data_IF_481591315031
#
_entry.id   IF_481591315031
#
_cell.length_a   1.000
_cell.length_b   1.000
_cell.length_c   1.000
_cell.angle_alpha   90.00
_cell.angle_beta   90.00
_cell.angle_gamma   90.00
#
_symmetry.space_group_name_H-M   'P 1'
#
loop_
_entity.id
_entity.type
_entity.pdbx_description
1 polymer ?
#
# COMPACT_ATOMS: atom_id res chain seq x y z
N UNK A 1 8.20 9.03 -12.52
CA UNK A 1 7.60 7.99 -11.61
C UNK A 1 6.08 7.75 -11.31
N UNK A 2 5.35 6.98 -12.17
CA UNK A 2 4.05 6.79 -12.04
C UNK A 2 3.39 7.19 -10.43
N UNK A 3 2.15 7.02 -10.33
CA UNK A 3 2.11 6.76 -8.82
C UNK A 3 1.67 5.88 -8.43
N UNK A 4 1.64 4.75 -9.68
CA UNK A 4 1.31 3.10 -9.22
C UNK A 4 2.87 2.74 -8.74
N UNK A 5 3.90 2.56 -9.21
CA UNK A 5 5.86 2.33 -9.08
C UNK A 5 5.71 3.12 -7.68
N UNK A 6 5.60 4.69 -8.01
CA UNK A 6 5.98 5.14 -6.54
C UNK A 6 5.58 4.54 -5.00
N UNK A 7 4.03 4.07 -5.17
CA UNK A 7 3.66 3.40 -4.23
C UNK A 7 4.09 1.97 -4.09
N UNK A 8 3.92 1.06 -5.34
CA UNK A 8 4.41 -0.29 -5.33
C UNK A 8 5.65 -0.72 -4.95
N UNK A 9 6.78 0.02 -5.26
CA UNK A 9 8.18 0.19 -5.17
C UNK A 9 8.52 -0.15 -3.43
N UNK A 10 8.34 1.16 -2.60
CA UNK A 10 8.52 0.71 -1.01
C UNK A 10 8.21 -0.32 -0.45
N UNK A 11 6.53 -0.52 -1.32
CA UNK A 11 6.04 -1.50 -0.49
C UNK A 11 6.64 -3.02 -0.77
N UNK A 12 6.85 -3.49 -1.81
CA UNK A 12 7.55 -4.66 -2.25
C UNK A 12 9.11 -4.56 -1.35
N UNK A 13 9.53 -3.61 -1.45
CA UNK A 13 10.98 -3.34 -0.65
C UNK A 13 10.97 -3.88 0.92
N UNK A 14 10.14 -3.49 1.47
CA UNK A 14 9.61 -3.48 2.81
C UNK A 14 8.95 -4.99 3.20
N UNK A 15 8.34 -5.67 2.40
CA UNK A 15 7.60 -7.60 2.17
C UNK A 15 9.27 -7.96 2.01
N UNK A 16 9.52 -7.67 1.22
CA UNK A 16 11.24 -8.43 0.86
C UNK A 16 11.87 -8.82 1.81
N UNK A 17 12.11 -7.12 2.69
CA UNK A 17 13.18 -7.23 3.78
C UNK A 17 12.59 -7.99 4.74
N UNK A 18 11.43 -7.93 5.21
CA UNK A 18 10.62 -8.53 6.17
C UNK A 18 10.87 -10.36 5.78
N UNK A 19 10.61 -10.30 4.98
CA UNK A 19 10.80 -12.52 4.48
C UNK A 19 12.71 -12.56 4.67
N UNK A 20 13.48 -11.67 4.48
CA UNK A 20 14.90 -11.70 4.60
C UNK A 20 14.91 -11.68 6.58
N UNK A 21 14.46 -10.65 6.73
CA UNK A 21 15.43 -10.74 8.50
C UNK A 21 14.43 -11.99 9.47
N UNK A 22 12.88 -11.98 9.03
CA UNK A 22 12.71 -13.15 9.66
C UNK A 22 13.33 -14.50 9.25
N UNK A 23 14.17 -14.49 8.07
CA UNK A 23 15.04 -15.76 8.24
C UNK A 23 16.13 -15.60 9.07
N UNK A 24 16.67 -14.15 9.27
CA UNK A 24 17.93 -14.11 10.04
C UNK A 24 18.08 -14.16 11.34
N UNK A 25 16.79 -14.22 11.35
CA UNK A 25 16.07 -14.04 13.21
C UNK A 25 15.88 -15.59 13.64
N UNK A 26 15.23 -16.15 12.36
CA UNK A 26 14.98 -18.00 12.78
C UNK A 26 16.58 -18.54 13.06
N UNK A 27 17.42 -18.32 12.07
CA UNK A 27 18.86 -18.69 12.00
C UNK A 27 19.79 -18.63 13.49
N UNK A 28 19.11 -17.46 14.51
CA UNK A 28 19.46 -17.04 15.69
C UNK A 28 18.92 -17.77 16.68
N UNK A 29 18.18 -18.01 16.60
CA UNK A 29 16.95 -18.85 17.78
C UNK A 29 17.64 -19.87 18.18
N UNK A 30 17.53 -19.96 19.73
CA UNK A 30 18.40 -21.21 20.63
C UNK A 30 17.76 -22.55 20.14
N UNK A 31 16.62 -22.80 19.91
CA UNK A 31 16.26 -24.06 19.42
C UNK A 31 16.66 -23.96 18.07
N UNK A 32 16.97 -23.21 16.96
CA UNK A 32 18.17 -24.05 15.35
C UNK A 32 19.16 -23.91 16.31
N UNK A 33 19.47 -23.33 16.90
CA UNK A 33 21.17 -23.54 17.13
C UNK A 33 21.55 -25.04 18.13
N UNK A 34 20.67 -25.33 18.74
CA UNK A 34 20.37 -26.85 19.45
C UNK A 34 19.68 -27.99 18.78
N UNK A 35 19.40 -27.91 17.25
CA UNK A 35 19.05 -28.30 16.55
C UNK A 35 19.81 -28.98 15.38
N UNK A 36 20.61 -27.89 15.12
CA UNK A 36 21.57 -27.67 13.77
C UNK A 36 22.56 -28.70 14.46
N UNK A 37 22.59 -28.52 16.24
CA UNK A 37 24.20 -29.53 16.62
C UNK A 37 23.38 -30.90 16.50
N UNK A 38 22.97 -31.49 15.87
CA UNK A 38 22.06 -32.63 16.02
C UNK A 38 21.82 -33.12 14.70
N UNK A 39 21.98 -32.29 13.78
CA UNK A 39 22.23 -32.40 12.25
C UNK A 39 20.14 -32.37 11.61
N UNK A 40 19.50 -32.51 12.55
CA UNK A 40 18.25 -31.86 12.54
C UNK A 40 17.49 -30.51 12.42
N UNK A 41 18.19 -29.94 12.50
CA UNK A 41 18.01 -28.28 12.43
C UNK A 41 17.92 -27.83 10.50
N UNK A 42 18.04 -26.33 10.72
CA UNK A 42 17.69 -25.96 9.71
C UNK A 42 18.86 -25.76 8.47
N UNK A 43 18.94 -25.90 7.37
CA UNK A 43 20.31 -25.44 6.46
C UNK A 43 20.57 -24.49 5.92
N UNK A 44 22.15 -24.04 7.12
CA UNK A 44 21.82 -22.34 7.49
C UNK A 44 22.64 -21.84 5.85
N UNK A 45 23.04 -23.09 4.86
CA UNK A 45 23.29 -22.68 3.43
C UNK A 45 22.60 -22.11 2.19
N UNK A 46 21.66 -22.98 2.48
CA UNK A 46 20.30 -22.87 1.90
C UNK A 46 19.72 -21.72 2.60
N UNK A 47 19.74 -21.13 3.72
CA UNK A 47 18.87 -20.11 4.12
C UNK A 47 19.50 -19.07 3.58
N UNK A 48 20.96 -18.97 3.40
CA UNK A 48 21.63 -18.40 3.34
C UNK A 48 22.05 -17.51 1.81
N UNK A 49 21.62 -18.72 0.94
CA UNK A 49 21.38 -18.61 -0.45
C UNK A 49 20.26 -18.04 -0.85
N UNK A 50 19.04 -18.10 -0.06
CA UNK A 50 17.75 -17.75 -0.29
C UNK A 50 17.72 -16.01 0.06
N UNK A 51 18.50 -15.83 0.94
CA UNK A 51 18.49 -14.79 1.73
C UNK A 51 19.57 -13.32 0.69
N UNK A 52 20.37 -14.37 0.13
CA UNK A 52 21.31 -13.86 -1.10
C UNK A 52 20.72 -13.36 -2.32
N UNK A 53 19.24 -13.99 -2.91
CA UNK A 53 18.35 -13.69 -3.38
C UNK A 53 17.52 -12.68 -3.24
N UNK A 54 17.02 -12.76 -2.11
CA UNK A 54 16.44 -11.46 -1.63
C UNK A 54 16.99 -10.09 -1.55
N UNK A 55 18.24 -10.25 -1.78
CA UNK A 55 19.25 -8.69 -1.07
C UNK A 55 19.36 -8.27 -2.72
N UNK A 56 20.14 -9.66 -3.50
CA UNK A 56 19.64 -9.46 -4.98
C UNK A 56 18.15 -8.70 -5.41
N UNK A 57 17.16 -9.32 -5.54
CA UNK A 57 15.58 -8.21 -5.48
C UNK A 57 15.61 -7.40 -5.26
N UNK A 58 16.23 -6.96 -4.07
CA UNK A 58 15.92 -5.31 -3.31
C UNK A 58 16.55 -4.52 -3.92
N UNK A 59 17.93 -4.90 -4.26
CA UNK A 59 18.57 -4.15 -5.53
C UNK A 59 18.23 -3.97 -6.51
N UNK A 60 17.74 -5.05 -7.36
CA UNK A 60 16.71 -4.91 -8.62
C UNK A 60 15.55 -3.81 -8.75
N UNK A 61 14.79 -4.06 -7.60
CA UNK A 61 13.73 -3.41 -7.13
C UNK A 61 14.00 -1.23 -7.27
N UNK A 62 15.43 -1.39 -6.24
CA UNK A 62 15.86 -0.17 -5.94
C UNK A 62 15.88 0.89 -7.14
N UNK A 63 16.52 -0.26 -8.53
CA UNK A 63 16.79 0.14 -9.65
C UNK A 63 15.60 0.35 -11.25
N UNK A 64 14.59 0.20 -10.36
CA UNK A 64 13.50 -0.18 -11.11
C UNK A 64 13.00 1.20 -11.24
N UNK A 65 12.57 1.43 -12.86
CA UNK A 65 11.95 2.38 -13.01
C UNK A 65 10.64 2.17 -13.84
N UNK A 66 9.92 3.14 -14.18
CA UNK A 66 8.81 3.31 -14.81
C UNK A 66 9.09 2.58 -16.35
N UNK A 67 8.42 2.03 -16.85
CA UNK A 67 8.31 1.46 -18.21
C UNK A 67 7.39 2.38 -19.07
N UNK A 68 6.45 2.14 -20.22
CA UNK A 68 5.98 2.60 -21.25
C UNK A 68 4.62 2.71 -20.87
N UNK A 69 4.44 2.26 -19.75
CA UNK A 69 3.12 2.10 -18.98
C UNK A 69 2.66 1.04 -17.77
N UNK A 70 2.26 1.53 -16.60
CA UNK A 70 2.44 0.64 -15.37
C UNK A 70 1.85 -0.59 -15.71
N UNK A 71 0.66 -1.22 -16.43
CA UNK A 71 1.01 -2.51 -17.02
C UNK A 71 2.44 -3.18 -17.47
N UNK A 72 3.13 -2.34 -18.16
CA UNK A 72 4.41 -3.06 -18.32
C UNK A 72 5.32 -2.77 -16.79
N UNK A 73 5.17 -1.84 -16.64
CA UNK A 73 5.98 -1.60 -15.26
C UNK A 73 5.60 -2.59 -13.80
N UNK A 74 4.25 -3.26 -14.19
CA UNK A 74 3.56 -4.35 -13.75
C UNK A 74 4.55 -5.94 -13.63
N UNK A 75 4.26 -6.00 -15.02
CA UNK A 75 4.84 -7.09 -16.17
C UNK A 75 6.26 -7.56 -15.37
N UNK A 76 7.10 -6.35 -15.45
CA UNK A 76 8.60 -6.10 -14.99
C UNK A 76 8.91 -6.72 -13.51
N UNK A 77 7.80 -6.10 -12.37
CA UNK A 77 7.88 -6.18 -11.05
C UNK A 77 7.33 -7.87 -10.78
N UNK A 78 6.36 -8.42 -11.63
CA UNK A 78 6.05 -9.79 -11.20
C UNK A 78 6.99 -10.69 -11.96
N UNK A 79 7.77 -10.34 -13.24
CA UNK A 79 9.10 -10.64 -13.96
C UNK A 79 10.38 -11.17 -12.80
N UNK A 80 10.17 -9.74 -11.87
CA UNK A 80 11.48 -9.90 -11.31
C UNK A 80 11.24 -11.01 -9.60
N UNK A 81 9.59 -10.91 -9.41
CA UNK A 81 9.50 -11.49 -8.00
C UNK A 81 9.33 -12.67 -8.69
N UNK A 82 8.80 -13.52 -9.98
CA UNK A 82 8.54 -14.62 -10.05
C UNK A 82 10.51 -15.29 -9.99
N UNK A 83 11.45 -15.08 -10.68
CA UNK A 83 12.41 -15.32 -10.73
C UNK A 83 13.33 -15.44 -9.25
N UNK A 84 13.02 -14.57 -8.51
CA UNK A 84 13.49 -14.75 -7.08
C UNK A 84 13.15 -16.00 -6.36
N UNK A 85 11.37 -15.86 -6.58
CA UNK A 85 10.84 -17.40 -6.70
C UNK A 85 11.42 -18.41 -6.76
N UNK A 86 11.37 -18.82 -8.32
CA UNK A 86 11.51 -19.93 -8.96
C UNK A 86 13.41 -20.19 -8.65
N UNK A 87 14.71 -19.09 -8.64
CA UNK A 87 15.76 -19.65 -8.18
C UNK A 87 16.07 -20.24 -6.63
N UNK A 88 15.22 -19.40 -5.91
CA UNK A 88 15.03 -19.83 -4.74
C UNK A 88 14.71 -21.48 -4.36
N UNK A 89 13.58 -22.11 -5.24
CA UNK A 89 12.55 -22.94 -5.12
C UNK A 89 13.79 -24.24 -5.91
N UNK A 90 14.32 -23.49 -6.76
CA UNK A 90 15.48 -24.80 -7.51
C UNK A 90 16.85 -25.00 -6.64
N UNK A 91 17.20 -23.71 -5.57
CA UNK A 91 18.01 -24.26 -4.61
C UNK A 91 17.92 -24.86 -3.66
N UNK A 92 16.21 -25.32 -3.23
CA UNK A 92 15.52 -26.19 -2.83
C UNK A 92 16.04 -27.43 -2.94
N UNK A 93 15.29 -27.63 -4.20
CA UNK A 93 15.26 -29.17 -5.16
C UNK A 93 16.59 -29.41 -5.46
N UNK A 94 18.08 -28.64 -5.67
CA UNK A 94 19.20 -28.89 -5.08
C UNK A 94 20.16 -29.60 -4.29
N UNK A 95 18.96 -28.82 -2.84
CA UNK A 95 19.61 -29.88 -1.78
C UNK A 95 18.61 -30.66 -1.07
N UNK A 96 18.28 -31.59 -2.34
CA UNK A 96 16.71 -32.52 -2.44
C UNK A 96 15.62 -32.24 -1.27
N UNK A 97 15.23 -31.14 -0.97
CA UNK A 97 14.57 -30.59 -0.09
C UNK A 97 12.78 -30.67 -1.23
N UNK A 98 11.88 -31.44 -0.35
CA UNK A 98 10.36 -31.39 -1.05
C UNK A 98 9.97 -30.01 -1.25
N UNK A 99 10.05 -29.01 -0.54
CA UNK A 99 9.24 -28.02 -0.09
C UNK A 99 10.37 -26.36 -0.41
N UNK A 100 10.00 -25.67 -0.29
CA UNK A 100 10.26 -24.18 -0.49
C UNK A 100 10.77 -23.34 0.76
N UNK A 101 10.25 -24.16 2.05
CA UNK A 101 10.41 -23.59 3.30
C UNK A 101 9.66 -22.71 3.36
N UNK A 102 9.59 -21.40 4.28
CA UNK A 102 8.76 -20.49 4.66
C UNK A 102 9.10 -19.72 3.34
N UNK A 103 9.89 -19.37 3.18
CA UNK A 103 10.56 -17.89 2.12
C UNK A 103 9.56 -18.45 0.07
N UNK A 104 9.27 -19.42 -0.18
CA UNK A 104 8.22 -19.82 -0.88
C UNK A 104 7.03 -19.11 -1.21
N UNK A 105 6.73 -19.84 -0.10
CA UNK A 105 5.29 -18.87 0.30
C UNK A 105 5.21 -17.47 0.27
N UNK A 106 5.88 -17.28 1.47
CA UNK A 106 6.15 -15.92 1.20
C UNK A 106 6.33 -15.08 0.15
N UNK A 107 6.75 -15.38 -0.59
CA UNK A 107 7.05 -14.57 -1.69
C UNK A 107 5.57 -14.92 -2.60
N UNK A 108 5.24 -15.61 -2.46
CA UNK A 108 3.78 -15.87 -3.78
C UNK A 108 2.68 -15.55 -2.63
N UNK A 109 2.90 -14.89 -1.52
CA UNK A 109 2.21 -13.82 -0.91
C UNK A 109 2.16 -12.45 -1.74
N UNK A 110 3.43 -12.16 -1.56
CA UNK A 110 3.96 -10.78 -1.98
C UNK A 110 3.51 -10.52 -3.40
N UNK A 111 3.81 -11.72 -4.32
CA UNK A 111 3.22 -11.91 -5.58
C UNK A 111 1.83 -11.53 -5.73
N UNK A 112 0.99 -12.23 -5.25
CA UNK A 112 -0.78 -11.84 -4.95
C UNK A 112 -0.87 -10.63 -4.70
N UNK A 113 -0.11 -10.30 -4.05
CA UNK A 113 -0.38 -8.59 -3.20
C UNK A 113 -0.63 -7.51 -4.67
N UNK A 114 0.72 -8.13 -4.97
CA UNK A 114 1.29 -7.40 -6.67
C UNK A 114 0.18 -6.97 -7.25
N UNK A 115 -0.30 -8.06 -7.43
CA UNK A 115 -1.08 -8.69 -8.58
C UNK A 115 -2.54 -7.81 -8.25
N UNK A 116 -2.96 -7.95 -6.81
CA UNK A 116 -4.16 -7.28 -6.46
C UNK A 116 -4.45 -5.79 -6.11
N UNK A 117 -3.13 -4.98 -5.73
CA UNK A 117 -2.94 -3.31 -5.91
C UNK A 117 -3.11 -3.08 -7.26
N UNK A 118 -2.34 -4.14 -7.90
CA UNK A 118 -2.39 -3.53 -9.71
C UNK A 118 -4.09 -3.62 -10.14
N UNK A 119 -4.91 -4.82 -9.95
CA UNK A 119 -6.21 -5.15 -9.98
C UNK A 119 -6.98 -3.50 -9.64
N UNK A 120 -6.85 -3.46 -8.17
CA UNK A 120 -7.98 -2.57 -7.84
C UNK A 120 -7.23 -1.07 -8.51
N UNK A 121 -6.17 -0.82 -8.64
CA UNK A 121 -5.52 0.14 -9.52
C UNK A 121 -6.06 0.20 -10.55
N UNK A 122 -6.05 -0.65 -11.59
CA UNK A 122 -6.95 -0.64 -12.81
C UNK A 122 -8.43 -0.52 -12.65
N UNK A 123 -9.21 -1.15 -11.44
CA UNK A 123 -10.66 -0.95 -11.54
C UNK A 123 -11.05 0.40 -11.34
N UNK A 124 -10.65 1.01 -10.65
CA UNK A 124 -10.16 2.50 -10.11
C UNK A 124 -9.72 3.38 -11.09
N UNK A 125 -9.29 3.22 -12.13
CA UNK A 125 -9.08 4.18 -13.36
C UNK A 125 -7.37 5.15 -12.47
N UNK A 126 -6.60 4.94 -11.82
CA UNK A 126 -5.82 5.07 -11.17
C UNK A 126 -4.48 4.61 -11.77
N UNK A 127 -3.89 3.97 -12.92
CA UNK A 127 -3.14 3.41 -13.64
C UNK A 127 -2.83 5.06 -14.70
N UNK A 128 -1.11 5.08 -14.92
CA UNK A 128 -0.92 5.20 -15.94
C UNK A 128 -0.69 7.17 -15.61
N UNK A 129 -0.70 7.79 -14.44
CA UNK A 129 -1.00 8.74 -13.79
C UNK A 129 0.25 9.06 -13.27
N UNK A 130 0.98 10.53 -13.73
CA UNK A 130 2.46 10.86 -13.27
C UNK A 130 2.04 10.77 -11.48
N UNK A 131 3.52 11.08 -10.71
CA UNK A 131 3.30 11.41 -9.60
C UNK A 131 4.02 12.79 -9.53
N UNK A 132 3.13 14.01 -9.60
CA UNK A 132 3.79 15.38 -9.76
C UNK A 132 2.61 15.93 -8.99
N UNK A 133 2.97 17.53 -8.33
CA UNK A 133 2.60 18.16 -7.60
C UNK A 133 1.35 18.91 -8.13
N UNK A 134 0.70 18.11 -9.18
CA UNK A 134 -0.65 18.92 -9.66
C UNK A 134 -1.89 18.10 -8.73
N UNK A 135 -2.71 18.71 -8.82
CA UNK A 135 -3.35 18.68 -7.34
C UNK A 135 -4.18 17.61 -7.47
N UNK A 136 -4.96 17.37 -8.39
CA UNK A 136 -5.67 15.91 -9.30
C UNK A 136 -4.98 14.91 -8.84
N UNK A 137 -3.48 15.02 -9.81
CA UNK A 137 -2.63 13.62 -9.36
C UNK A 137 -2.30 13.45 -7.80
N UNK A 138 -1.97 14.13 -7.22
CA UNK A 138 -1.96 14.38 -5.70
C UNK A 138 -3.17 13.85 -4.91
N UNK A 139 -4.37 14.02 -5.49
CA UNK A 139 -5.78 13.26 -4.80
C UNK A 139 -5.66 11.93 -5.34
N UNK A 140 -5.35 11.54 -6.89
CA UNK A 140 -4.96 10.50 -7.09
C UNK A 140 -3.95 9.47 -6.31
N UNK A 141 -3.16 9.98 -6.07
CA UNK A 141 -1.84 9.65 -5.34
C UNK A 141 -2.08 9.18 -3.66
N UNK A 142 -3.42 9.70 -3.09
CA UNK A 142 -3.66 9.93 -1.56
C UNK A 142 -4.82 8.82 -1.58
N UNK A 143 -5.29 8.60 -2.78
CA UNK A 143 -6.52 7.47 -3.63
C UNK A 143 -6.23 5.92 -3.43
N UNK A 144 -5.16 5.88 -4.50
CA UNK A 144 -4.20 5.17 -4.73
C UNK A 144 -3.88 4.12 -3.17
N UNK A 145 -2.64 5.66 -2.73
CA UNK A 145 -2.32 4.83 -1.14
C UNK A 145 -3.40 4.14 0.13
N UNK A 146 -4.31 4.81 -0.30
CA UNK A 146 -5.73 4.23 0.54
C UNK A 146 -6.04 2.89 -0.09
N UNK A 147 -6.09 2.65 -0.83
CA UNK A 147 -6.37 0.79 -1.86
C UNK A 147 -5.29 0.06 -1.37
N UNK A 148 -4.34 0.47 -1.68
CA UNK A 148 -3.09 -0.36 -1.78
C UNK A 148 -2.67 -0.39 0.05
N UNK A 149 -3.09 0.11 1.01
CA UNK A 149 -3.31 0.11 2.45
C UNK A 149 -4.55 -1.64 2.54
N UNK A 150 -5.14 -0.75 2.39
CA UNK A 150 -6.72 -1.76 2.88
C UNK A 150 -6.06 -3.13 2.36
N UNK A 151 -5.47 -3.09 0.78
CA UNK A 151 -5.21 -4.66 0.23
C UNK A 151 -4.39 -5.44 1.61
N UNK A 152 -3.41 -4.11 1.99
CA UNK A 152 -2.33 -4.74 2.82
C UNK A 152 -3.11 -5.11 4.21
N UNK A 153 -3.63 -4.33 5.07
CA UNK A 153 -4.59 -4.95 6.11
C UNK A 153 -5.92 -6.01 5.66
N UNK A 154 -6.43 -6.11 4.79
CA UNK A 154 -7.18 -7.34 4.15
C UNK A 154 -6.42 -8.59 4.39
N UNK A 155 -5.13 -8.68 3.73
CA UNK A 155 -4.14 -9.35 3.93
C UNK A 155 -4.11 -10.18 5.47
N UNK A 156 -3.80 -9.24 6.45
CA UNK A 156 -2.92 -9.68 7.80
C UNK A 156 -4.32 -10.04 8.38
N UNK A 157 -5.69 -9.82 8.13
CA UNK A 157 -6.63 -10.11 8.86
C UNK A 157 -7.38 -11.62 8.35
N UNK A 158 -6.96 -12.34 6.88
CA UNK A 158 -7.34 -13.19 6.42
C UNK A 158 -6.23 -13.78 6.93
N UNK A 159 -5.32 -13.64 7.80
CA UNK A 159 -4.29 -14.63 8.17
C UNK A 159 -4.61 -15.15 9.53
N UNK A 160 -5.32 -14.04 10.17
CA UNK A 160 -6.18 -14.51 11.31
C UNK A 160 -7.49 -15.36 11.21
N UNK A 161 -7.45 -16.32 10.52
CA UNK A 161 -9.18 -17.27 9.98
C UNK A 161 -9.68 -17.96 10.40
N UNK A 162 -10.73 -17.01 11.96
CA UNK A 162 -11.74 -17.19 12.27
C UNK A 162 -12.73 -15.94 12.47
N UNK A 163 -12.13 -14.81 11.72
CA UNK A 163 -13.11 -13.50 12.54
C UNK A 163 -14.03 -13.38 11.31
N UNK A 164 -14.01 -13.46 10.34
CA UNK A 164 -14.94 -13.16 9.03
C UNK A 164 -16.88 -13.66 9.66
N UNK A 165 -16.92 -14.38 10.78
CA UNK A 165 -18.24 -14.62 10.43
C UNK A 165 -19.33 -13.88 11.93
N UNK A 166 -18.18 -13.06 12.27
CA UNK A 166 -19.11 -11.67 13.36
C UNK A 166 -20.18 -10.53 12.25
N UNK A 167 -21.35 -10.54 12.47
CA UNK A 167 -22.26 -9.45 12.46
C UNK A 167 -21.47 -8.22 12.25
N UNK A 168 -20.69 -7.28 13.28
CA UNK A 168 -20.03 -6.57 13.27
C UNK A 168 -18.81 -6.29 12.37
N UNK A 169 -18.42 -7.38 11.74
CA UNK A 169 -17.27 -7.12 10.57
C UNK A 169 -17.95 -7.13 9.38
N UNK A 170 -19.34 -7.41 9.24
CA UNK A 170 -20.16 -7.11 8.05
C UNK A 170 -20.33 -5.75 8.17
N UNK A 171 -20.64 -4.88 8.64
CA UNK A 171 -20.82 -3.74 9.19
C UNK A 171 -19.64 -2.63 8.58
N UNK A 172 -18.32 -3.37 8.80
CA UNK A 172 -16.93 -2.90 8.66
C UNK A 172 -16.88 -3.07 6.92
N UNK A 173 -17.20 -4.61 6.31
CA UNK A 173 -17.20 -4.62 4.84
C UNK A 173 -18.01 -3.65 4.51
N UNK A 174 -18.69 -3.52 4.74
CA UNK A 174 -20.08 -2.77 3.83
C UNK A 174 -19.44 -1.29 4.09
N UNK A 175 -19.20 -0.78 5.23
CA UNK A 175 -18.62 0.38 5.41
C UNK A 175 -17.08 0.83 4.36
N UNK A 176 -16.27 0.03 4.68
CA UNK A 176 -15.29 -0.03 3.71
C UNK A 176 -15.19 -0.02 2.52
N UNK A 177 -16.15 -1.03 1.96
CA UNK A 177 -16.98 -1.03 0.31
C UNK A 177 -17.65 0.62 0.28
N UNK A 178 -18.37 1.17 0.91
CA UNK A 178 -19.10 2.59 0.66
C UNK A 178 -17.94 3.47 0.60
N UNK A 179 -17.24 3.49 1.43
CA UNK A 179 -15.45 4.99 1.61
C UNK A 179 -15.22 4.54 -0.06
N UNK A 180 -14.72 3.21 -0.52
CA UNK A 180 -13.86 3.17 -2.20
C UNK A 180 -15.41 3.61 -2.81
N UNK A 181 -16.46 3.35 -3.16
CA UNK A 181 -17.28 3.93 -3.94
C UNK A 181 -17.20 5.51 -3.76
N UNK A 182 -17.59 5.75 -2.58
CA UNK A 182 -17.22 7.54 -2.63
C UNK A 182 -16.04 7.90 -2.93
N UNK A 183 -14.59 7.43 -2.46
CA UNK A 183 -13.58 8.02 -3.20
C UNK A 183 -13.89 8.15 -5.10
N UNK A 184 -13.97 6.87 -5.65
CA UNK A 184 -14.14 6.53 -6.60
C UNK A 184 -14.93 7.75 -7.31
N UNK A 185 -16.08 7.82 -6.67
CA UNK A 185 -17.56 8.59 -7.24
C UNK A 185 -16.59 9.90 -7.30
N UNK A 186 -15.93 10.57 -6.64
CA UNK A 186 -15.51 12.11 -5.67
C UNK A 186 -14.50 12.48 -6.57
N UNK A 187 -13.45 11.41 -7.22
CA UNK A 187 -12.66 11.45 -8.26
C UNK A 187 -13.20 11.78 -9.27
N UNK A 188 -14.43 10.78 -10.07
CA UNK A 188 -14.98 10.81 -11.09
C UNK A 188 -15.34 12.35 -11.31
N UNK A 189 -16.53 13.01 -10.15
CA UNK A 189 -16.99 14.30 -10.16
C UNK A 189 -16.04 15.09 -10.06
N UNK A 190 -14.67 15.20 -9.68
CA UNK A 190 -13.76 16.13 -9.67
C UNK A 190 -13.28 16.21 -11.04
N UNK A 191 -13.33 15.45 -11.49
CA UNK A 191 -12.32 15.67 -12.73
C UNK A 191 -13.75 15.83 -13.91
N UNK A 192 -14.26 15.89 -13.58
CA UNK A 192 -15.90 16.22 -14.52
C UNK A 192 -16.23 17.77 -14.10
N UNK A 193 -15.44 18.52 -12.82
CA UNK A 193 -15.67 19.66 -12.87
C UNK A 193 -14.57 20.60 -13.08
N UNK A 194 -13.24 20.16 -12.56
CA UNK A 194 -12.20 20.32 -13.69
C UNK A 194 -12.07 20.38 -15.53
N UNK A 195 -12.86 19.59 -15.89
CA UNK A 195 -13.27 19.73 -17.15
C UNK A 195 -14.08 20.58 -18.00
N UNK A 196 -15.08 21.29 -17.00
CA UNK A 196 -15.52 22.13 -17.45
C UNK A 196 -14.76 23.77 -17.53
N UNK A 197 -13.79 24.04 -16.50
CA UNK A 197 -13.04 25.28 -16.42
C UNK A 197 -12.23 25.82 -18.08
N UNK A 198 -12.06 26.65 -18.20
CA UNK A 198 -11.55 27.43 -19.09
C UNK A 198 -9.78 27.19 -19.00
N UNK A 199 -9.06 25.91 -19.66
CA UNK A 199 -7.30 25.85 -19.71
C UNK A 199 -6.47 26.87 -19.97
N UNK A 200 -7.36 27.36 -20.61
CA UNK A 200 -6.40 29.25 -21.05
C UNK A 200 -6.64 30.17 -20.22
N UNK A 201 -7.37 30.31 -19.25
CA UNK A 201 -7.37 31.19 -18.60
C UNK A 201 -6.23 31.61 -17.56
N UNK A 202 -5.34 32.67 -16.99
CA UNK A 202 -4.42 32.52 -16.64
C UNK A 202 -4.80 32.61 -14.74
N UNK A 203 -5.86 32.39 -14.68
CA UNK A 203 -6.06 31.93 -12.85
C UNK A 203 -6.45 30.31 -12.96
N UNK A 204 -6.66 29.70 -14.20
CA UNK A 204 -6.46 28.37 -14.19
C UNK A 204 -5.98 27.91 -13.37
N UNK A 205 -4.67 27.73 -12.71
CA UNK A 205 -3.70 26.81 -11.95
C UNK A 205 -4.26 26.93 -10.40
N UNK A 206 -4.67 28.11 -10.00
CA UNK A 206 -5.05 28.42 -8.84
C UNK A 206 -6.57 28.10 -9.06
N UNK A 207 -7.47 28.36 -9.58
CA UNK A 207 -8.71 27.74 -9.99
C UNK A 207 -8.84 26.19 -9.74
N UNK A 208 -8.04 25.23 -10.50
CA UNK A 208 -7.78 23.96 -10.36
C UNK A 208 -7.25 23.61 -8.86
N UNK A 209 -6.84 23.96 -8.07
CA UNK A 209 -5.56 23.97 -6.91
C UNK A 209 -7.66 23.78 -6.15
N UNK A 210 -7.98 25.48 -6.19
CA UNK A 210 -9.32 25.79 -4.89
C UNK A 210 -10.57 24.25 -5.48
N UNK A 211 -10.34 23.66 -6.35
CA UNK A 211 -11.55 23.04 -6.76
C UNK A 211 -11.52 21.52 -6.28
N UNK A 212 -10.19 20.96 -6.50
CA UNK A 212 -9.49 20.15 -6.11
C UNK A 212 -9.80 20.22 -4.50
N UNK A 213 -9.30 21.22 -3.81
CA UNK A 213 -9.18 21.24 -2.76
C UNK A 213 -10.83 21.11 -1.42
N UNK A 214 -11.99 21.88 -2.76
CA UNK A 214 -13.40 21.74 -2.70
C UNK A 214 -13.69 20.30 -2.34
N UNK A 215 -13.31 19.59 -3.26
CA UNK A 215 -13.57 18.15 -3.43
C UNK A 215 -13.40 17.21 -2.31
N UNK A 216 -11.82 17.04 -2.25
CA UNK A 216 -11.36 17.05 -0.86
C UNK A 216 -12.63 17.37 0.49
N UNK A 217 -12.62 18.29 0.65
CA UNK A 217 -13.49 19.04 1.68
C UNK A 217 -14.86 18.20 1.48
N UNK A 218 -15.82 18.12 0.64
CA UNK A 218 -16.78 16.90 0.05
C UNK A 218 -16.36 15.58 1.00
N UNK A 219 -15.02 15.32 0.21
CA UNK A 219 -15.00 13.98 0.32
C UNK A 219 -15.10 13.44 2.76
N UNK A 220 -14.20 14.84 2.79
CA UNK A 220 -13.54 14.39 4.41
C UNK A 220 -15.47 14.47 4.99
N UNK A 221 -16.37 15.50 4.29
CA UNK A 221 -17.78 14.97 4.89
C UNK A 221 -18.43 13.93 4.44
N UNK A 222 -18.19 13.42 3.71
CA UNK A 222 -19.25 12.56 3.00
C UNK A 222 -18.66 11.37 4.26
N UNK A 223 -17.04 10.76 4.22
CA UNK A 223 -16.29 10.26 4.89
C UNK A 223 -16.95 10.16 6.39
N UNK A 224 -16.97 11.17 7.55
CA UNK A 224 -17.13 11.54 8.39
C UNK A 224 -19.01 10.95 8.93
N UNK A 225 -19.99 11.50 7.75
CA UNK A 225 -21.44 11.37 7.20
C UNK A 225 -21.55 9.48 7.39
N UNK A 226 -20.51 9.11 7.00
CA UNK A 226 -20.39 7.66 6.42
C UNK A 226 -20.27 7.06 7.72
N UNK A 227 -19.36 7.43 7.98
CA UNK A 227 -18.59 6.74 9.40
C UNK A 227 -19.71 6.78 10.84
N UNK A 228 -20.22 7.82 10.79
CA UNK A 228 -21.08 8.61 12.15
C UNK A 228 -22.92 7.27 11.52
N UNK A 229 -22.99 7.48 10.52
CA UNK A 229 -24.23 6.50 9.83
C UNK A 229 -23.64 4.67 10.27
N UNK A 230 -22.72 4.73 10.02
CA UNK A 230 -22.48 2.96 10.56
C UNK A 230 -21.53 3.16 12.41
N UNK A 231 -21.80 4.35 13.05
CA UNK A 231 -20.86 4.41 14.19
C UNK A 231 -21.73 4.31 15.32
N UNK A 232 -23.28 3.84 15.53
CA UNK A 232 -23.25 3.33 17.18
C UNK A 232 -22.72 2.03 17.30
N UNK A 233 -21.22 2.39 17.73
CA UNK A 233 -20.58 1.84 18.78
C UNK A 233 -19.11 1.69 18.66
N UNK A 234 -18.67 2.54 19.47
CA UNK A 234 -16.72 2.41 19.67
C UNK A 234 -16.18 3.83 19.13
N UNK A 235 -16.43 4.81 20.14
CA UNK A 235 -15.24 5.91 20.68
C UNK A 235 -13.59 5.21 20.97
N UNK A 236 -13.04 4.86 20.11
CA UNK A 236 -11.51 5.00 20.83
C UNK A 236 -10.64 6.32 20.51
N UNK A 237 -9.58 5.93 21.64
CA UNK A 237 -9.09 7.69 21.71
C UNK A 237 -8.07 7.55 20.55
N UNK A 238 -7.91 8.48 19.74
CA UNK A 238 -6.55 8.65 18.42
C UNK A 238 -5.39 9.03 18.92
N UNK A 239 -4.21 8.61 18.80
CA UNK A 239 -3.71 9.07 19.05
C UNK A 239 -2.49 9.18 17.71
N UNK A 240 -2.45 10.25 17.39
CA UNK A 240 -1.87 11.23 16.52
C UNK A 240 -0.33 10.86 16.35
N UNK A 241 0.57 10.05 15.65
CA UNK A 241 2.06 9.95 15.49
C UNK A 241 2.42 10.85 14.43
N UNK A 242 2.56 12.03 14.54
CA UNK A 242 2.54 13.12 13.21
C UNK A 242 4.32 12.10 12.54
N UNK A 243 4.20 11.62 11.25
CA UNK A 243 5.23 11.75 11.05
C UNK A 243 5.85 12.68 9.63
N UNK A 244 7.29 13.30 10.13
CA UNK A 244 7.86 14.32 9.65
C UNK A 244 8.92 13.01 9.04
N UNK A 245 9.32 13.71 7.55
CA UNK A 245 10.55 12.81 6.89
C UNK A 245 9.69 11.37 6.42
N UNK A 246 9.95 11.46 5.07
CA UNK A 246 9.45 10.17 4.29
C UNK A 246 10.74 9.33 4.63
N UNK A 247 10.36 8.01 5.38
CA UNK A 247 10.63 6.55 5.49
C UNK A 247 9.93 6.19 5.73
N UNK A 248 9.26 4.95 4.69
CA UNK A 248 7.86 4.21 4.91
C UNK A 248 8.58 3.16 5.53
N UNK A 249 8.18 3.39 7.07
CA UNK A 249 7.85 1.82 7.77
C UNK A 249 5.90 1.56 7.84
N UNK A 250 5.80 0.59 7.36
CA UNK A 250 4.60 0.28 7.81
C UNK A 250 4.60 -0.75 9.18
N UNK A 251 4.12 -0.71 10.54
CA UNK A 251 2.70 -0.96 10.48
C UNK A 251 2.06 -0.20 11.21
N UNK A 252 0.73 0.41 11.01
CA UNK A 252 -0.62 0.44 11.98
C UNK A 252 -1.78 0.22 12.09
N UNK A 253 -2.50 -0.91 11.92
CA UNK A 253 -3.81 -1.25 11.45
C UNK A 253 -4.84 -0.58 12.41
N UNK A 254 -5.37 0.23 11.56
CA UNK A 254 -6.44 1.26 12.35
C UNK A 254 -7.99 1.10 11.90
N UNK A 255 -8.67 1.05 12.59
CA UNK A 255 -10.31 0.90 12.41
C UNK A 255 -10.43 2.04 11.14
N UNK A 256 -11.32 0.89 10.49
CA UNK A 256 -11.31 1.94 9.08
C UNK A 256 -11.96 3.37 8.97
N UNK A 257 -12.02 3.87 9.97
CA UNK A 257 -12.70 5.43 9.94
C UNK A 257 -11.44 6.30 9.45
N UNK A 258 -10.50 5.98 10.20
CA UNK A 258 -9.03 6.99 10.36
C UNK A 258 -8.37 7.31 8.83
N UNK A 259 -7.79 5.98 8.18
CA UNK A 259 -7.16 6.10 7.21
C UNK A 259 -7.53 6.81 5.96
N UNK A 260 -8.57 6.72 5.77
CA UNK A 260 -9.00 7.80 4.52
C UNK A 260 -9.07 8.97 4.94
N UNK A 261 -8.90 9.47 6.44
CA UNK A 261 -9.46 11.15 6.69
C UNK A 261 -8.00 11.49 7.03
N UNK A 262 -7.07 10.48 7.20
CA UNK A 262 -5.42 10.67 6.80
C UNK A 262 -5.12 10.84 5.29
N UNK A 263 -5.52 10.31 4.42
CA UNK A 263 -5.08 10.41 3.72
C UNK A 263 -5.78 11.30 2.86
N UNK A 264 -6.98 12.50 3.29
CA UNK A 264 -7.61 13.32 2.56
C UNK A 264 -6.56 14.52 3.28
N UNK A 265 -6.44 14.51 4.29
CA UNK A 265 -5.39 15.58 5.40
C UNK A 265 -4.09 15.27 4.95
N UNK A 266 -3.39 14.48 4.24
CA UNK A 266 -1.94 14.46 3.72
C UNK A 266 -2.54 14.78 2.48
N UNK A 267 -3.59 14.70 1.65
CA UNK A 267 -4.01 15.16 0.01
C UNK A 267 -3.77 16.97 0.27
N UNK A 268 -4.54 17.09 1.21
CA UNK A 268 -4.70 18.77 1.30
C UNK A 268 -3.01 19.12 1.96
N UNK A 269 -2.49 18.69 2.88
CA UNK A 269 -1.28 19.12 3.00
C UNK A 269 -0.63 19.43 1.72
N UNK A 270 -0.18 18.00 0.87
CA UNK A 270 0.42 18.23 -0.04
C UNK A 270 -0.01 19.46 -1.62
N UNK A 271 -0.93 19.57 -1.47
CA UNK A 271 -1.81 20.37 -2.60
C UNK A 271 -1.77 22.10 -1.90
N UNK A 272 -1.46 22.39 -0.60
CA UNK A 272 -1.48 23.18 -0.02
C UNK A 272 -0.39 23.33 1.04
N UNK A 273 0.55 23.64 1.34
CA UNK A 273 1.55 23.30 2.49
C UNK A 273 1.20 24.64 3.61
N UNK A 274 0.99 25.93 2.51
CA UNK A 274 0.58 27.23 3.51
C UNK A 274 -0.36 27.36 3.86
N UNK A 275 -1.64 26.19 3.91
CA UNK A 275 -3.39 26.79 4.18
C UNK A 275 -3.64 27.00 5.63
N UNK A 276 -2.29 26.31 6.53
CA UNK A 276 -2.41 27.07 7.67
C UNK A 276 -2.01 28.11 8.22
N UNK A 277 -1.58 28.58 7.98
CA UNK A 277 -1.17 30.05 8.41
C UNK A 277 -2.23 31.12 8.46
N UNK A 278 -3.63 30.59 8.25
CA UNK A 278 -5.14 31.42 7.62
C UNK A 278 -6.10 31.07 8.95
N UNK A 279 -6.25 30.00 9.48
CA UNK A 279 -7.32 29.00 10.50
C UNK A 279 -6.80 29.84 12.00
N UNK A 280 -5.55 30.30 12.38
CA UNK A 280 -5.30 30.53 13.40
C UNK A 280 -5.56 32.02 13.67
N UNK A 281 -5.94 32.79 12.93
CA UNK A 281 -6.60 34.42 13.28
C UNK A 281 -7.58 34.82 12.76
N UNK A 282 -8.86 34.34 13.87
CA UNK A 282 -10.02 34.85 14.39
C UNK A 282 -10.36 34.37 15.49
#
# INVERSE_FOLDING_TARGET
>A
MTIFLDIVKPYLKEKIKRIRDHSVAADRCMTNTLLSWVSLGRDEELSKAKRDLADQLLVKLESAQDKESDEKTFEHLMELLNDCKGAAAKKSKEKKYNDEGHFGPAMGNVIQQLEKVYRKFNESNLLDFPNDDEPLNLFRYFAALYYAQKIDDGYKISGLGKIAQNPKLTSFSELSEQKEQLIMKTLEECERDLGTLDSQHEDYPTTKKSRVWDWLDKLERANKELCEKHGSTLSLPITFALFSTINIQLPTLHPESGFLEECIIKAKKAIDPEHKSLELTV
#
